data_IF_224865363831
#
_entry.id   IF_224865363831
#
_cell.length_a   1.000
_cell.length_b   1.000
_cell.length_c   1.000
_cell.angle_alpha   90.00
_cell.angle_beta   90.00
_cell.angle_gamma   90.00
#
_symmetry.space_group_name_H-M   'P 1'
#
loop_
_entity.id
_entity.type
_entity.pdbx_description
1 polymer ?
#
# COMPACT_ATOMS: atom_id res chain seq x y z
N UNK A 1 20.09 -1.01 -3.70
CA UNK A 1 20.19 0.70 -3.47
C UNK A 1 18.86 0.86 -3.31
N UNK A 2 19.00 1.88 -2.54
CA UNK A 2 17.90 2.77 -2.41
C UNK A 2 18.14 4.34 -3.35
N UNK A 3 18.56 4.55 -4.83
CA UNK A 3 19.23 5.45 -5.29
C UNK A 3 17.79 6.41 -5.45
N UNK A 4 16.56 6.07 -5.38
CA UNK A 4 15.34 7.27 -6.03
C UNK A 4 15.01 7.65 -4.65
N UNK A 5 15.12 7.06 -3.39
CA UNK A 5 14.63 8.29 -2.05
C UNK A 5 15.24 9.16 -1.80
N UNK A 6 17.01 8.85 -1.71
CA UNK A 6 17.68 9.88 -1.59
C UNK A 6 17.83 10.64 -2.84
N UNK A 7 17.66 10.74 -4.29
CA UNK A 7 17.65 11.47 -5.10
C UNK A 7 16.64 12.14 -4.71
N UNK A 8 15.47 11.81 -4.85
CA UNK A 8 14.17 12.75 -4.58
C UNK A 8 14.15 13.63 -3.39
N UNK A 9 14.94 13.04 -2.54
CA UNK A 9 15.21 13.71 -1.01
C UNK A 9 16.41 14.56 -1.66
N UNK A 10 17.17 14.88 -2.42
CA UNK A 10 18.27 15.75 -2.66
C UNK A 10 17.80 17.13 -3.71
N UNK A 11 16.72 16.20 -4.66
CA UNK A 11 16.42 17.14 -5.75
C UNK A 11 15.39 17.68 -5.48
N UNK A 12 14.50 17.29 -4.82
CA UNK A 12 12.85 17.81 -4.86
C UNK A 12 12.80 18.72 -3.63
N UNK A 13 13.76 18.56 -2.59
CA UNK A 13 13.71 19.53 -1.26
C UNK A 13 14.69 20.87 -1.46
N UNK A 14 15.92 20.54 -2.10
CA UNK A 14 16.66 21.78 -1.95
C UNK A 14 16.79 22.47 -2.99
N UNK A 15 16.35 22.09 -3.96
CA UNK A 15 16.06 23.10 -5.45
C UNK A 15 14.47 23.57 -5.34
N UNK A 16 13.38 23.11 -4.65
CA UNK A 16 11.91 23.74 -4.97
C UNK A 16 11.64 25.29 -4.02
N UNK A 17 11.27 25.85 -4.71
CA UNK A 17 10.70 27.27 -3.86
C UNK A 17 9.34 26.64 -3.07
N UNK A 18 9.56 26.96 -1.57
CA UNK A 18 8.70 27.16 -0.94
C UNK A 18 7.71 28.52 -0.70
N UNK A 19 6.31 28.21 -0.47
CA UNK A 19 5.35 29.57 -0.07
C UNK A 19 5.49 30.26 0.91
N UNK A 20 5.92 29.86 2.04
CA UNK A 20 6.20 30.44 3.23
C UNK A 20 7.46 29.26 4.16
N UNK A 21 8.02 30.22 4.63
CA UNK A 21 9.20 29.97 5.81
C UNK A 21 9.11 28.95 6.05
N UNK A 22 7.88 28.27 7.04
CA UNK A 22 7.23 27.68 8.02
C UNK A 22 7.72 26.42 7.06
N UNK A 23 6.79 26.06 5.95
CA UNK A 23 6.81 25.32 5.12
C UNK A 23 8.13 24.61 4.40
N UNK A 24 9.25 25.58 4.24
CA UNK A 24 10.48 25.28 4.29
C UNK A 24 11.88 24.44 5.39
N UNK A 25 11.08 25.08 6.45
CA UNK A 25 11.73 24.95 7.78
C UNK A 25 10.91 23.03 8.07
N UNK A 26 9.65 22.97 7.81
CA UNK A 26 9.40 21.81 8.28
C UNK A 26 9.97 21.25 7.57
N UNK A 27 9.49 21.22 6.01
CA UNK A 27 10.40 19.91 5.00
C UNK A 27 11.89 20.28 5.24
N UNK A 28 12.49 21.19 5.23
CA UNK A 28 14.02 20.81 5.06
C UNK A 28 14.54 20.39 6.76
N UNK A 29 14.39 20.86 8.00
CA UNK A 29 14.37 20.18 9.01
C UNK A 29 13.66 18.70 9.40
N UNK A 30 12.59 18.05 8.81
CA UNK A 30 12.52 16.69 9.34
C UNK A 30 12.70 16.29 8.17
N UNK A 31 12.94 16.45 6.95
CA UNK A 31 12.95 15.31 5.62
C UNK A 31 11.91 14.28 5.51
N UNK A 32 10.99 14.60 6.09
CA UNK A 32 9.97 13.94 5.50
C UNK A 32 9.53 12.77 4.27
N UNK A 33 9.98 11.57 4.57
CA UNK A 33 9.11 11.03 3.47
C UNK A 33 7.88 9.89 3.35
N UNK A 34 7.10 10.18 2.15
CA UNK A 34 5.63 8.54 2.48
C UNK A 34 6.24 7.96 1.11
N UNK A 35 7.10 6.48 1.63
CA UNK A 35 7.13 5.55 0.77
C UNK A 35 6.29 4.68 1.20
N UNK A 36 5.42 3.64 -0.31
CA UNK A 36 4.47 2.97 0.05
C UNK A 36 4.70 1.95 -1.47
N UNK A 37 3.60 1.38 -1.17
CA UNK A 37 4.12 0.05 -2.49
C UNK A 37 2.32 0.26 -3.35
N UNK A 38 2.55 -0.36 -4.18
CA UNK A 38 1.38 -0.39 -5.59
C UNK A 38 1.50 -2.24 -5.76
N UNK A 39 0.28 -2.66 -6.27
CA UNK A 39 0.19 -3.83 -7.14
C UNK A 39 0.14 -5.02 -5.39
N UNK A 40 -0.08 -4.89 -4.49
CA UNK A 40 -0.49 -5.76 -3.26
C UNK A 40 -1.44 -7.07 -4.18
N UNK A 41 -2.71 -6.49 -4.48
CA UNK A 41 -3.35 -7.80 -5.13
C UNK A 41 -2.75 -8.70 -6.08
N UNK A 42 -2.14 -8.17 -7.39
CA UNK A 42 -0.98 -8.56 -7.73
C UNK A 42 0.19 -9.21 -6.84
N UNK A 43 0.79 -9.26 -6.34
CA UNK A 43 1.73 -10.03 -5.49
C UNK A 43 1.01 -11.12 -4.83
N UNK A 44 0.05 -10.64 -4.35
CA UNK A 44 -0.75 -12.23 -3.65
C UNK A 44 -1.13 -12.73 -4.60
N UNK A 45 -1.86 -12.43 -5.55
CA UNK A 45 -2.41 -13.35 -7.09
C UNK A 45 -1.03 -14.53 -7.34
N UNK A 46 0.13 -13.78 -7.35
CA UNK A 46 1.17 -14.11 -7.69
C UNK A 46 1.29 -15.31 -7.31
N UNK A 47 1.07 -15.58 -5.72
CA UNK A 47 1.22 -16.46 -4.82
C UNK A 47 0.52 -17.50 -4.38
N UNK A 48 -0.57 -17.24 -5.49
CA UNK A 48 -1.89 -18.04 -5.01
C UNK A 48 -2.61 -17.98 -3.71
N UNK A 49 -2.72 -16.84 -3.39
CA UNK A 49 -3.15 -16.34 -2.13
C UNK A 49 -4.26 -14.94 -2.55
N UNK A 50 -4.94 -15.30 -1.59
CA UNK A 50 -6.41 -14.33 -1.45
C UNK A 50 -6.46 -13.62 -0.17
N UNK A 51 -7.10 -12.47 -0.18
CA UNK A 51 -7.19 -11.51 0.81
C UNK A 51 -7.36 -12.07 2.38
N UNK A 52 -8.47 -12.99 2.21
CA UNK A 52 -8.99 -14.03 3.44
C UNK A 52 -8.68 -15.01 3.57
N UNK A 53 -6.97 -15.59 2.79
CA UNK A 53 -6.44 -16.60 3.61
C UNK A 53 -5.22 -15.84 4.43
N UNK A 54 -5.14 -16.97 5.30
CA UNK A 54 -3.92 -16.59 6.38
C UNK A 54 -2.72 -16.71 6.15
N UNK A 55 -2.21 -17.42 5.39
CA UNK A 55 -1.21 -17.11 4.54
C UNK A 55 -0.74 -15.88 3.64
N UNK A 56 -1.94 -15.39 3.28
CA UNK A 56 -1.73 -13.64 2.64
C UNK A 56 -1.53 -12.63 3.92
N UNK A 57 -2.01 -12.91 5.25
CA UNK A 57 -1.54 -11.89 5.83
C UNK A 57 -0.21 -12.45 6.49
N UNK A 58 0.34 -14.01 6.82
CA UNK A 58 1.57 -13.83 6.70
C UNK A 58 2.65 -13.55 5.54
N UNK A 59 2.11 -13.83 4.52
CA UNK A 59 3.00 -12.97 3.54
C UNK A 59 3.22 -11.73 3.34
N UNK A 60 1.95 -10.84 4.10
CA UNK A 60 1.97 -9.83 3.92
C UNK A 60 2.85 -9.01 4.96
N UNK A 61 2.46 -9.79 6.45
CA UNK A 61 3.87 -9.45 7.31
C UNK A 61 5.06 -9.56 7.42
N UNK A 62 5.62 -10.36 6.60
CA UNK A 62 6.96 -10.47 5.78
C UNK A 62 7.43 -9.70 4.95
N UNK A 63 6.32 -9.31 4.11
CA UNK A 63 6.65 -8.18 3.04
C UNK A 63 6.99 -7.02 3.60
N UNK A 64 5.71 -6.67 4.41
CA UNK A 64 6.16 -5.13 5.16
C UNK A 64 7.39 -4.88 6.79
N UNK A 65 7.36 -5.96 7.21
CA UNK A 65 8.29 -6.21 7.66
C UNK A 65 10.06 -6.17 6.92
N UNK A 66 10.08 -6.55 6.19
CA UNK A 66 11.18 -6.43 5.34
C UNK A 66 10.96 -4.70 4.93
N UNK A 67 10.27 -4.99 3.90
CA UNK A 67 10.06 -3.12 3.82
C UNK A 67 10.39 -1.85 4.66
N UNK A 68 9.54 -1.92 6.10
CA UNK A 68 10.18 -0.97 6.92
C UNK A 68 11.14 -0.97 7.56
N UNK A 69 11.82 -2.16 7.77
CA UNK A 69 12.93 -2.44 8.37
C UNK A 69 14.37 -1.88 7.40
N UNK A 70 13.95 -2.02 5.99
CA UNK A 70 15.04 -2.07 5.48
C UNK A 70 15.02 -0.05 5.14
N UNK A 71 13.99 -0.06 4.93
CA UNK A 71 13.69 1.93 5.05
C UNK A 71 14.64 2.73 5.92
N UNK A 72 14.06 2.03 7.36
CA UNK A 72 14.82 2.57 8.21
C UNK A 72 16.33 2.06 8.19
N UNK A 73 17.15 1.09 7.72
CA UNK A 73 18.24 0.61 7.52
C UNK A 73 19.19 1.60 6.58
N UNK A 74 18.30 2.17 5.67
CA UNK A 74 19.02 2.83 4.84
C UNK A 74 18.96 4.52 5.22
N UNK A 75 17.52 4.53 5.75
CA UNK A 75 17.76 6.14 6.18
C UNK A 75 18.62 6.19 7.60
N UNK A 76 19.15 5.25 8.24
CA UNK A 76 20.23 5.20 9.15
C UNK A 76 21.37 5.44 8.68
N UNK A 77 21.68 4.62 7.25
CA UNK A 77 23.36 4.56 6.66
C UNK A 77 23.03 6.00 6.11
N UNK A 78 22.31 6.63 5.02
CA UNK A 78 22.07 7.98 4.89
C UNK A 78 22.50 8.78 5.86
N UNK A 79 21.97 8.91 7.20
CA UNK A 79 22.23 9.30 8.14
C UNK A 79 24.05 9.35 8.62
N UNK A 80 24.62 8.42 9.08
CA UNK A 80 25.66 8.53 9.03
C UNK A 80 26.84 9.02 8.00
N UNK A 81 26.23 8.83 6.88
CA UNK A 81 26.90 9.46 5.72
C UNK A 81 27.14 10.92 5.50
N UNK A 82 25.64 11.19 5.87
CA UNK A 82 25.00 12.62 5.37
C UNK A 82 24.75 13.74 6.75
N UNK A 83 24.68 13.24 8.05
CA UNK A 83 24.29 13.12 8.92
C UNK A 83 22.72 13.35 9.16
N UNK A 84 22.33 13.12 10.39
CA UNK A 84 20.84 12.78 10.76
C UNK A 84 19.61 14.32 10.48
N UNK A 85 18.77 14.06 10.29
CA UNK A 85 17.62 14.90 9.91
C UNK A 85 17.90 16.34 11.67
N UNK A 86 17.94 17.25 11.03
CA UNK A 86 17.72 18.33 12.23
C UNK A 86 16.82 17.69 13.38
N UNK A 87 15.25 17.87 12.79
CA UNK A 87 14.49 17.57 14.07
C UNK A 87 14.43 15.91 13.97
N UNK A 88 15.40 15.33 13.95
CA UNK A 88 15.59 13.75 14.82
C UNK A 88 15.12 13.39 16.24
N UNK A 89 15.86 14.69 16.84
CA UNK A 89 15.52 14.69 18.19
C UNK A 89 14.21 14.57 18.85
N UNK A 90 13.34 15.37 17.60
CA UNK A 90 11.65 15.18 18.21
C UNK A 90 10.77 14.21 17.58
N UNK A 91 11.17 12.72 17.29
CA UNK A 91 10.83 12.07 16.90
C UNK A 91 11.13 10.66 18.21
N UNK A 92 10.48 9.69 17.90
CA UNK A 92 9.77 8.62 18.58
C UNK A 92 11.66 7.81 18.54
N UNK A 93 12.19 7.75 17.09
CA UNK A 93 13.23 7.10 16.81
C UNK A 93 14.11 7.64 17.86
N UNK A 94 14.20 8.77 17.86
CA UNK A 94 15.46 9.15 19.15
C UNK A 94 15.48 9.06 20.35
N UNK A 95 14.26 8.24 20.72
CA UNK A 95 14.20 7.39 22.11
C UNK A 95 14.13 6.14 21.81
N UNK A 96 14.47 5.56 20.60
CA UNK A 96 14.79 4.00 20.30
C UNK A 96 13.56 3.22 20.22
N UNK A 97 12.13 4.04 20.00
CA UNK A 97 10.93 3.85 19.97
C UNK A 97 10.60 3.19 18.36
N UNK A 98 10.61 2.35 17.99
CA UNK A 98 10.18 1.90 16.18
C UNK A 98 8.83 1.86 15.76
N UNK A 99 8.27 1.29 15.10
CA UNK A 99 7.04 1.13 14.88
C UNK A 99 6.52 -0.28 15.50
N UNK A 100 7.70 -1.25 15.46
CA UNK A 100 6.92 -2.28 16.08
C UNK A 100 6.59 -2.86 17.75
N UNK A 101 7.05 -1.16 18.35
CA UNK A 101 6.46 -0.87 19.52
C UNK A 101 5.36 -0.43 19.90
N UNK A 102 5.06 -0.10 19.23
CA UNK A 102 3.84 1.28 19.21
C UNK A 102 2.11 0.43 18.50
N UNK A 103 2.51 -0.91 17.90
CA UNK A 103 1.21 -1.54 17.16
C UNK A 103 0.31 -1.54 18.25
N UNK A 104 -1.23 -2.32 18.01
CA UNK A 104 -2.02 -2.59 19.05
C UNK A 104 -1.54 -4.32 18.27
N UNK A 105 -1.35 -4.47 20.11
CA UNK A 105 -1.04 -6.13 20.34
C UNK A 105 -1.90 -7.29 19.36
N UNK A 106 -3.45 -6.73 19.69
CA UNK A 106 -4.23 -7.23 19.54
C UNK A 106 -4.08 -8.35 17.78
N UNK A 107 -3.39 -7.70 16.84
CA UNK A 107 -3.27 -7.87 15.38
C UNK A 107 -2.46 -9.26 15.26
N UNK A 108 -1.60 -9.56 16.59
CA UNK A 108 -0.66 -10.53 16.74
C UNK A 108 -1.64 -12.44 17.20
N UNK A 109 -2.67 -11.95 17.48
CA UNK A 109 -3.79 -13.21 17.26
C UNK A 109 -4.29 -13.50 15.09
N UNK A 110 -4.08 -12.55 14.92
CA UNK A 110 -4.04 -12.73 12.98
C UNK A 110 -2.82 -13.30 12.53
N UNK A 111 -1.46 -12.60 13.02
CA UNK A 111 -0.38 -13.21 12.58
C UNK A 111 0.42 -13.60 13.83
N UNK A 112 1.18 -14.36 14.42
CA UNK A 112 2.04 -14.06 15.55
C UNK A 112 3.31 -13.23 15.33
N UNK A 113 3.71 -12.15 16.03
CA UNK A 113 4.65 -11.66 15.97
C UNK A 113 6.12 -12.18 16.07
N UNK A 114 6.20 -13.15 15.13
CA UNK A 114 8.23 -13.50 14.71
C UNK A 114 8.62 -12.84 13.92
N UNK A 115 9.63 -12.08 14.00
CA UNK A 115 10.49 -10.95 13.66
C UNK A 115 11.47 -11.68 13.35
N UNK A 116 12.23 -11.72 11.48
CA UNK A 116 12.87 -11.86 11.05
C UNK A 116 14.18 -11.27 10.93
N UNK A 117 13.89 -10.26 11.37
CA UNK A 117 15.19 -9.26 10.84
C UNK A 117 15.81 -8.82 12.63
N UNK A 118 17.03 -8.30 12.42
CA UNK A 118 17.75 -8.25 13.95
C UNK A 118 17.41 -6.14 14.28
N UNK A 119 16.50 -6.39 15.03
CA UNK A 119 15.84 -4.86 14.69
C UNK A 119 16.58 -4.32 15.86
N UNK A 120 16.91 -5.36 16.95
CA UNK A 120 18.04 -4.53 18.06
C UNK A 120 18.70 -3.69 17.92
N UNK A 121 19.70 -4.52 16.95
CA UNK A 121 20.93 -3.93 16.20
C UNK A 121 20.82 -2.59 15.32
N UNK A 122 19.84 -3.11 14.75
CA UNK A 122 19.05 -1.45 14.11
C UNK A 122 18.62 -0.52 15.05
N UNK A 123 17.93 -0.67 16.36
CA UNK A 123 17.49 0.14 16.79
C UNK A 123 18.75 1.22 17.40
N UNK A 124 19.99 0.05 17.95
CA UNK A 124 20.84 0.58 18.89
C UNK A 124 21.42 1.58 18.02
N UNK A 125 21.87 1.21 16.59
CA UNK A 125 22.46 2.31 15.69
C UNK A 125 21.33 3.16 15.46
N UNK A 126 20.29 3.11 15.44
CA UNK A 126 19.16 4.44 14.94
C UNK A 126 19.53 5.29 16.46
N UNK A 127 19.61 4.63 17.69
CA UNK A 127 19.74 5.75 18.41
C UNK A 127 21.40 6.54 18.55
N UNK A 128 22.04 5.81 18.00
CA UNK A 128 23.41 6.52 18.11
C UNK A 128 23.72 7.41 17.54
N UNK A 129 23.28 7.16 15.62
CA UNK A 129 23.94 7.52 14.28
C UNK A 129 22.65 8.30 14.25
N UNK A 130 21.23 8.19 14.29
CA UNK A 130 20.07 9.13 14.17
C UNK A 130 19.51 9.01 12.72
N UNK A 131 18.48 9.20 12.03
CA UNK A 131 18.06 9.05 10.95
C UNK A 131 18.17 10.01 9.93
N UNK A 132 18.08 9.74 8.77
CA UNK A 132 18.04 10.71 7.86
C UNK A 132 16.71 11.79 7.80
N UNK A 133 15.64 11.01 8.10
CA UNK A 133 14.22 11.43 7.58
C UNK A 133 13.55 11.07 8.45
N UNK A 134 12.34 11.60 9.15
CA UNK A 134 12.05 12.04 10.77
C UNK A 134 10.64 10.69 10.29
N UNK A 135 10.60 10.44 9.26
CA UNK A 135 9.41 9.41 9.10
C UNK A 135 10.02 9.06 7.22
N UNK A 136 9.10 7.75 7.38
CA UNK A 136 9.64 6.84 6.21
C UNK A 136 8.54 6.57 5.38
N UNK A 137 7.80 5.96 6.02
CA UNK A 137 6.73 4.79 5.31
C UNK A 137 5.78 5.69 5.18
N UNK A 138 4.35 5.77 4.29
CA UNK A 138 3.24 5.68 4.03
C UNK A 138 2.38 4.80 3.49
N UNK A 139 1.44 4.67 3.04
CA UNK A 139 0.40 3.62 2.59
C UNK A 139 -1.17 4.43 1.82
N UNK A 140 -0.65 5.03 0.75
CA UNK A 140 -1.65 6.44 0.52
C UNK A 140 -2.56 5.73 -1.46
N UNK A 141 -3.60 6.09 -1.06
CA UNK A 141 -4.15 5.75 -2.44
C UNK A 141 -3.73 6.01 -3.72
N UNK A 142 -3.35 4.86 -4.82
CA UNK A 142 -2.04 5.51 -6.02
C UNK A 142 -2.88 5.28 -7.22
N UNK A 143 -3.90 5.65 -7.69
CA UNK A 143 -4.76 5.00 -8.78
C UNK A 143 -4.24 5.59 -10.04
N UNK A 144 -3.72 7.00 -10.01
CA UNK A 144 -2.49 7.57 -10.97
C UNK A 144 -1.48 6.75 -11.25
N UNK A 145 -0.24 6.59 -10.15
CA UNK A 145 0.88 5.85 -10.47
C UNK A 145 0.81 4.24 -10.98
N UNK A 146 -0.52 3.48 -10.40
CA UNK A 146 -0.45 2.21 -10.66
C UNK A 146 -1.33 2.13 -12.26
N UNK A 147 -1.84 3.13 -12.96
CA UNK A 147 -2.52 3.32 -14.25
C UNK A 147 -0.77 3.17 -15.16
N UNK A 148 -0.12 4.33 -14.37
CA UNK A 148 1.50 4.45 -15.11
C UNK A 148 2.33 3.05 -15.58
N UNK A 149 2.23 2.83 -14.42
CA UNK A 149 3.04 1.32 -13.83
C UNK A 149 2.37 -0.34 -14.44
N UNK A 150 1.12 0.30 -14.94
CA UNK A 150 0.26 -1.41 -15.02
C UNK A 150 0.12 -2.07 -13.74
N UNK A 151 0.20 -1.80 -12.79
CA UNK A 151 -0.25 -2.19 -11.64
C UNK A 151 -1.53 -2.28 -10.97
N UNK A 152 -1.77 -3.41 -9.88
CA UNK A 152 -2.89 -2.86 -8.97
C UNK A 152 -3.15 -1.79 -8.09
N UNK A 153 -4.40 -1.01 -8.19
CA UNK A 153 -4.09 0.03 -7.16
C UNK A 153 -4.03 -0.42 -5.69
N UNK A 154 -2.60 0.47 -5.44
CA UNK A 154 -2.41 0.09 -3.96
C UNK A 154 -1.72 -1.13 -3.54
N UNK A 155 -2.97 -1.11 -2.31
CA UNK A 155 -3.02 -2.00 -1.68
C UNK A 155 -4.64 -2.88 -1.75
N UNK A 156 -5.29 -2.30 -2.49
CA UNK A 156 -7.03 -2.77 -2.48
C UNK A 156 -7.13 -4.12 -3.61
N UNK A 157 -7.96 -5.20 -3.69
CA UNK A 157 -8.51 -5.74 -4.55
C UNK A 157 -8.69 -4.84 -5.60
N UNK A 158 -8.55 -5.81 -7.16
CA UNK A 158 -9.15 -4.81 -7.82
C UNK A 158 -10.61 -4.92 -8.08
N UNK A 159 -11.43 -3.98 -8.21
CA UNK A 159 -12.87 -3.44 -8.32
C UNK A 159 -13.41 -4.92 -9.62
N UNK A 160 -12.70 -4.75 -10.69
CA UNK A 160 -12.87 -5.78 -11.96
C UNK A 160 -11.46 -6.02 -12.52
N UNK A 161 -11.30 -7.56 -13.76
CA UNK A 161 -10.34 -7.50 -14.08
C UNK A 161 -10.30 -6.29 -15.19
N UNK A 162 -11.27 -5.88 -16.05
CA UNK A 162 -10.60 -4.40 -16.54
C UNK A 162 -11.21 -3.01 -15.84
N UNK A 163 -10.48 -2.02 -15.53
CA UNK A 163 -10.81 -1.20 -15.32
C UNK A 163 -10.56 0.12 -16.45
N UNK A 164 -11.91 0.93 -16.60
CA UNK A 164 -12.03 1.44 -17.15
C UNK A 164 -12.08 3.32 -16.93
N UNK A 165 -11.10 4.35 -16.87
CA UNK A 165 -10.83 5.22 -16.68
C UNK A 165 -11.45 6.62 -17.23
N UNK A 166 -12.16 7.02 -17.33
CA UNK A 166 -12.33 8.25 -18.15
C UNK A 166 -11.23 9.42 -17.67
N UNK A 167 -10.64 9.94 -19.13
CA UNK A 167 -9.59 11.23 -18.82
C UNK A 167 -9.88 12.24 -19.91
N UNK A 168 -9.85 13.20 -19.85
CA UNK A 168 -9.89 14.35 -20.73
C UNK A 168 -9.33 14.17 -22.28
N UNK A 169 -8.80 13.25 -22.24
CA UNK A 169 -8.08 12.60 -23.51
C UNK A 169 -9.17 10.93 -24.14
N UNK A 170 -10.29 10.71 -23.19
CA UNK A 170 -10.61 9.38 -23.41
C UNK A 170 -10.38 8.36 -22.37
N UNK A 171 -11.21 7.38 -22.21
CA UNK A 171 -11.13 6.53 -21.71
C UNK A 171 -9.70 5.27 -21.56
N UNK A 172 -9.45 5.17 -20.85
CA UNK A 172 -8.12 4.47 -20.61
C UNK A 172 -8.49 2.79 -20.08
N UNK A 173 -7.93 1.82 -20.68
CA UNK A 173 -8.42 1.00 -20.40
C UNK A 173 -7.70 0.01 -19.89
N UNK A 174 -7.38 -0.56 -18.61
CA UNK A 174 -6.65 -1.23 -17.90
C UNK A 174 -7.10 -2.77 -17.38
N UNK A 175 -6.34 -3.56 -17.97
CA UNK A 175 -6.45 -5.26 -17.78
C UNK A 175 -5.86 -5.23 -16.17
N UNK A 176 -6.12 -5.86 -15.31
CA UNK A 176 -5.18 -6.67 -14.36
C UNK A 176 -3.83 -7.22 -14.93
N UNK A 177 -2.69 -6.99 -14.15
CA UNK A 177 -1.22 -7.65 -14.46
C UNK A 177 -1.48 -9.62 -14.58
N UNK A 178 -0.81 -10.11 -15.75
CA UNK A 178 -0.92 -11.07 -15.85
C UNK A 178 -2.14 -11.80 -15.99
N UNK A 179 -3.38 -11.35 -16.29
CA UNK A 179 -4.62 -11.55 -16.68
C UNK A 179 -4.88 -12.94 -17.29
N UNK A 180 -3.73 -13.49 -17.99
CA UNK A 180 -3.86 -14.96 -19.09
C UNK A 180 -4.09 -15.89 -18.02
N UNK A 181 -3.58 -15.89 -16.63
CA UNK A 181 -3.04 -16.89 -15.86
C UNK A 181 -3.01 -16.85 -14.59
N UNK A 182 -3.72 -15.39 -14.18
CA UNK A 182 -3.19 -15.15 -12.99
C UNK A 182 -4.91 -14.60 -12.60
N UNK A 183 -5.96 -14.74 -13.44
CA UNK A 183 -7.29 -14.24 -13.56
C UNK A 183 -7.89 -15.16 -12.24
N UNK A 184 -7.58 -16.75 -11.94
CA UNK A 184 -8.56 -17.11 -11.29
C UNK A 184 -7.72 -16.84 -9.50
N UNK A 185 -7.02 -16.36 -9.25
CA UNK A 185 -5.90 -16.02 -8.14
C UNK A 185 -6.25 -14.86 -7.71
N UNK A 186 -6.64 -13.81 -8.53
CA UNK A 186 -7.28 -12.27 -8.25
C UNK A 186 -8.50 -12.46 -7.35
N UNK A 187 -8.20 -11.71 -5.82
CA UNK A 187 -9.16 -11.60 -5.50
C UNK A 187 -10.23 -10.38 -6.18
N UNK A 188 -11.66 -10.10 -6.04
CA UNK A 188 -12.21 -8.84 -7.32
C UNK A 188 -12.78 -8.20 -5.61
N UNK A 189 -12.83 -7.01 -5.74
CA UNK A 189 -13.23 -6.36 -4.94
C UNK A 189 -14.81 -6.60 -4.20
N UNK A 190 -15.59 -6.90 -5.21
CA UNK A 190 -17.21 -6.86 -5.33
C UNK A 190 -17.63 -7.89 -5.41
N UNK A 191 -16.64 -9.13 -5.42
CA UNK A 191 -16.86 -10.20 -5.25
C UNK A 191 -16.84 -10.29 -3.78
N UNK A 192 -15.89 -10.18 -3.10
CA UNK A 192 -15.90 -10.13 -1.55
C UNK A 192 -17.08 -10.07 -0.47
N UNK A 193 -17.37 -10.92 0.58
CA UNK A 193 -18.65 -11.08 1.26
C UNK A 193 -18.35 -9.74 1.93
N UNK A 194 -17.45 -9.95 2.56
CA UNK A 194 -17.56 -8.98 3.57
C UNK A 194 -15.71 -7.98 3.33
N UNK A 195 -15.18 -7.34 4.62
CA UNK A 195 -14.17 -6.27 4.94
C UNK A 195 -13.10 -6.84 5.58
N UNK A 196 -13.36 -8.21 6.25
CA UNK A 196 -12.93 -8.98 7.18
C UNK A 196 -11.45 -8.99 6.62
N UNK A 197 -10.86 -9.98 5.87
CA UNK A 197 -9.60 -10.17 5.33
C UNK A 197 -9.07 -8.78 4.87
N UNK A 198 -9.20 -7.95 4.11
CA UNK A 198 -8.87 -6.64 3.63
C UNK A 198 -8.54 -6.25 5.01
N UNK A 199 -9.30 -5.52 5.93
CA UNK A 199 -9.01 -4.95 7.30
C UNK A 199 -7.75 -5.89 8.27
N UNK A 200 -7.77 -7.28 8.01
CA UNK A 200 -6.90 -7.81 8.75
C UNK A 200 -5.57 -7.41 7.76
N UNK A 201 -5.37 -7.98 6.36
CA UNK A 201 -3.86 -7.45 5.30
C UNK A 201 -3.90 -6.13 6.01
N UNK A 202 -4.31 -5.22 6.06
CA UNK A 202 -4.08 -3.43 6.56
C UNK A 202 -3.56 -3.62 7.61
N UNK A 203 -4.57 -4.23 8.71
CA UNK A 203 -4.12 -4.30 10.33
C UNK A 203 -2.82 -4.60 10.76
N UNK A 204 -2.49 -5.73 9.66
CA UNK A 204 -0.84 -6.53 9.63
C UNK A 204 -0.29 -5.52 9.26
N UNK A 205 -0.22 -4.76 8.07
CA UNK A 205 0.37 -3.80 7.95
C UNK A 205 0.86 -2.39 8.47
N UNK A 206 -0.06 -2.38 9.26
CA UNK A 206 0.02 -0.71 10.06
C UNK A 206 1.18 -1.06 11.18
N UNK A 207 1.24 -2.44 11.56
CA UNK A 207 1.88 -3.11 12.33
C UNK A 207 3.91 -2.29 11.92
N UNK A 208 4.47 -2.22 10.91
CA UNK A 208 5.09 -1.98 10.44
C UNK A 208 5.25 -0.27 10.28
N UNK A 209 4.10 0.20 9.55
CA UNK A 209 4.15 1.95 8.66
C UNK A 209 4.24 2.41 9.86
N UNK A 210 5.11 3.61 9.27
CA UNK A 210 5.19 5.35 10.05
C UNK A 210 3.82 5.59 10.32
N UNK A 211 3.43 6.02 9.23
CA UNK A 211 1.81 6.12 8.90
C UNK A 211 1.03 5.94 9.23
N UNK A 212 -0.43 6.23 9.61
CA UNK A 212 -1.35 5.77 9.24
C UNK A 212 -2.04 5.03 7.88
N UNK A 213 -2.24 4.44 7.59
CA UNK A 213 -2.69 3.05 6.21
C UNK A 213 -4.28 4.08 6.00
N UNK A 214 -4.07 4.55 4.85
CA UNK A 214 -5.72 5.23 4.55
C UNK A 214 -5.71 3.96 3.72
N UNK A 215 -6.74 3.03 3.84
CA UNK A 215 -7.61 2.07 3.31
C UNK A 215 -9.06 2.76 2.82
N UNK A 216 -10.19 2.09 2.04
CA UNK A 216 -11.49 1.86 2.15
C UNK A 216 -11.94 0.54 2.55
N UNK A 217 -13.39 0.71 3.00
CA UNK A 217 -14.13 0.02 2.95
C UNK A 217 -15.06 -0.35 2.15
N UNK A 218 -15.28 -1.55 1.57
CA UNK A 218 -16.01 -1.89 0.49
C UNK A 218 -17.47 -2.40 0.64
N UNK A 219 -18.79 -2.10 0.09
CA UNK A 219 -20.12 -3.15 0.26
C UNK A 219 -20.65 -3.33 -1.09
N UNK A 220 -20.81 -4.39 -1.01
CA UNK A 220 -21.82 -4.79 -2.47
C UNK A 220 -22.88 -5.09 -2.03
N UNK A 221 -23.53 -4.08 -1.89
CA UNK A 221 -25.12 -4.31 -1.78
C UNK A 221 -26.15 -5.81 -1.57
N UNK A 222 -25.71 -6.44 -3.09
CA UNK A 222 -25.81 -7.83 -3.58
C UNK A 222 -25.86 -8.42 -2.45
N UNK A 223 -25.42 -8.72 -1.75
CA UNK A 223 -24.43 -10.31 -0.85
C UNK A 223 -25.46 -9.67 0.38
N UNK A 224 -26.45 -8.95 0.39
CA UNK A 224 -27.43 -8.64 1.45
C UNK A 224 -28.87 -8.62 1.12
N UNK A 225 -29.91 -9.02 2.13
CA UNK A 225 -31.23 -9.27 1.87
C UNK A 225 -31.97 -7.58 1.21
N UNK A 226 -32.73 -7.76 0.54
CA UNK A 226 -33.08 -6.66 -0.30
C UNK A 226 -32.14 -5.83 -0.81
N UNK A 227 -30.95 -5.78 -1.26
CA UNK A 227 -29.78 -5.28 -1.97
C UNK A 227 -29.20 -3.93 -1.04
N UNK A 228 -29.53 -4.35 0.61
CA UNK A 228 -29.14 -3.06 1.43
C UNK A 228 -28.43 -3.58 2.53
N UNK A 229 -26.92 -2.61 2.85
CA UNK A 229 -26.48 -3.18 3.84
C UNK A 229 -26.57 -2.71 5.37
N UNK A 230 -26.61 -3.90 6.02
CA UNK A 230 -26.93 -3.45 7.15
C UNK A 230 -25.95 -2.95 8.35
N UNK A 231 -26.60 -2.20 8.94
CA UNK A 231 -25.40 -0.62 9.94
C UNK A 231 -24.56 -2.20 10.79
N UNK A 232 -25.57 -2.92 11.16
CA UNK A 232 -24.48 -4.07 11.81
C UNK A 232 -23.11 -3.95 11.35
N UNK A 233 -23.15 -4.98 10.13
CA UNK A 233 -22.10 -5.06 9.53
C UNK A 233 -21.16 -3.81 9.40
N UNK A 234 -21.46 -2.59 8.86
CA UNK A 234 -20.23 -1.48 8.56
C UNK A 234 -20.08 -1.24 10.56
N UNK A 235 -21.14 -1.54 11.73
CA UNK A 235 -20.55 -1.47 12.84
C UNK A 235 -19.48 -2.26 13.22
N UNK A 236 -19.43 -3.59 12.90
CA UNK A 236 -18.76 -4.50 12.89
C UNK A 236 -17.04 -4.36 12.21
N UNK A 237 -17.06 -3.87 11.54
CA UNK A 237 -15.84 -3.29 10.36
C UNK A 237 -15.08 -2.42 11.24
N UNK A 238 -16.23 -1.37 11.53
CA UNK A 238 -15.41 -0.52 12.51
C UNK A 238 -14.64 -1.02 13.99
N UNK A 239 -15.47 -1.85 14.50
CA UNK A 239 -14.70 -2.48 15.45
C UNK A 239 -13.75 -3.92 15.59
N UNK A 240 -13.53 -4.18 14.54
CA UNK A 240 -12.63 -4.76 13.96
C UNK A 240 -11.60 -3.89 13.31
N UNK A 241 -11.70 -2.93 12.86
CA UNK A 241 -10.37 -2.18 12.69
C UNK A 241 -9.85 -1.61 13.96
N UNK A 242 -10.70 -1.00 14.78
CA UNK A 242 -9.99 -0.20 15.74
C UNK A 242 -9.68 -1.74 16.97
N UNK A 243 -9.86 -2.75 17.01
CA UNK A 243 -9.95 -3.79 17.64
C UNK A 243 -7.92 -4.41 17.30
N UNK A 244 -7.61 -4.44 15.98
CA UNK A 244 -6.38 -4.66 15.31
C UNK A 244 -5.53 -3.62 14.69
N UNK A 245 -6.14 -2.47 15.34
CA UNK A 245 -4.98 -1.50 15.30
C UNK A 245 -4.92 -0.42 13.92
N UNK A 246 -6.02 -0.84 13.11
CA UNK A 246 -5.77 -0.07 11.51
C UNK A 246 -6.19 1.46 11.79
N UNK A 247 -5.24 2.60 11.59
CA UNK A 247 -5.59 3.73 12.26
C UNK A 247 -6.85 4.58 11.40
N UNK A 248 -6.63 4.51 9.83
CA UNK A 248 -7.65 5.28 9.16
C UNK A 248 -8.65 4.72 8.00
N UNK A 249 -9.69 4.65 8.44
CA UNK A 249 -10.56 4.09 7.25
C UNK A 249 -10.77 5.22 6.86
N UNK A 250 -10.63 5.29 5.03
CA UNK A 250 -10.68 6.88 4.28
C UNK A 250 -12.28 7.02 3.63
N UNK A 251 -12.56 5.92 2.72
CA UNK A 251 -13.79 6.10 2.05
C UNK A 251 -14.42 4.55 2.27
N UNK A 252 -15.79 4.68 2.48
CA UNK A 252 -16.74 3.67 2.69
C UNK A 252 -17.65 4.07 1.16
N UNK A 253 -17.02 2.87 0.27
CA UNK A 253 -17.52 2.53 -1.62
C UNK A 253 -19.09 1.64 -1.10
N UNK A 254 -19.92 2.19 -2.18
CA UNK A 254 -20.92 0.80 -2.01
C UNK A 254 -21.14 0.63 -3.49
N UNK A 255 -21.14 -0.37 -4.59
CA UNK A 255 -21.33 -1.02 -5.41
C UNK A 255 -22.17 -0.48 -6.16
N UNK A 256 -21.66 0.42 -6.72
CA UNK A 256 -23.65 1.29 -7.88
C UNK A 256 -23.75 0.43 -8.88
N UNK A 257 -25.01 -0.70 -8.71
CA UNK A 257 -25.77 -1.21 -9.90
C UNK A 257 -25.71 -0.87 -10.90
N UNK A 258 -26.05 0.81 -10.89
CA UNK A 258 -26.29 1.81 -12.07
C UNK A 258 -25.13 1.63 -12.94
N UNK A 259 -23.66 1.59 -12.52
CA UNK A 259 -22.47 2.19 -13.10
C UNK A 259 -22.73 1.39 -14.94
N UNK A 260 -22.39 2.54 -15.59
CA UNK A 260 -22.59 1.94 -17.27
C UNK A 260 -22.34 0.62 -17.60
N UNK A 261 -23.09 -0.06 -17.88
CA UNK A 261 -22.27 -1.56 -18.44
C UNK A 261 -21.92 -1.70 -19.96
N UNK A 262 -20.38 -0.62 -19.56
CA UNK A 262 -20.03 -1.09 -20.84
C UNK A 262 -19.25 -2.74 -20.67
N UNK A 263 -20.02 -3.12 -21.80
CA UNK A 263 -19.82 -4.72 -21.74
C UNK A 263 -18.28 -5.47 -21.64
N UNK A 264 -18.10 -5.69 -20.16
CA UNK A 264 -16.55 -5.57 -19.63
C UNK A 264 -16.02 -7.03 -20.54
N UNK A 265 -16.70 -7.84 -21.35
CA UNK A 265 -16.47 -8.87 -21.10
C UNK A 265 -16.38 -8.93 -23.38
N UNK A 266 -17.15 -8.24 -23.59
CA UNK A 266 -16.77 -8.23 -25.25
C UNK A 266 -15.76 -6.91 -25.39
N UNK A 267 -15.33 -6.44 -24.20
CA UNK A 267 -14.48 -5.03 -24.28
C UNK A 267 -13.12 -5.96 -23.57
N UNK A 268 -12.91 -6.92 -23.10
CA UNK A 268 -11.83 -8.04 -22.58
C UNK A 268 -11.24 -9.03 -23.66
N UNK A 269 -12.57 -9.18 -24.56
CA UNK A 269 -12.51 -10.16 -25.34
C UNK A 269 -11.45 -9.41 -26.42
N UNK A 270 -12.05 -8.40 -26.91
CA UNK A 270 -11.34 -7.65 -27.99
C UNK A 270 -9.96 -7.46 -27.70
N UNK A 271 -9.35 -6.81 -26.46
CA UNK A 271 -8.51 -6.61 -26.05
C UNK A 271 -7.20 -7.78 -26.20
N UNK A 272 -7.73 -8.99 -25.38
CA UNK A 272 -7.54 -10.35 -25.93
C UNK A 272 -6.50 -10.65 -27.13
N UNK A 273 -7.92 -10.02 -27.66
CA UNK A 273 -7.61 -11.03 -29.41
C UNK A 273 -6.58 -9.86 -30.25
N UNK A 274 -6.18 -8.65 -29.33
CA UNK A 274 -5.22 -7.59 -30.40
C UNK A 274 -3.98 -8.15 -29.74
N UNK A 275 -3.96 -8.22 -28.08
CA UNK A 275 -2.77 -8.80 -27.69
C UNK A 275 -1.92 -10.18 -28.36
N UNK A 276 -2.84 -10.98 -28.80
CA UNK A 276 -2.51 -12.21 -29.38
C UNK A 276 -2.07 -12.06 -30.80
N UNK A 277 -1.58 -10.91 -31.73
CA UNK A 277 -0.83 -10.75 -32.81
C UNK A 277 0.12 -9.91 -32.09
N UNK A 278 0.84 -9.77 -31.39
CA UNK A 278 2.07 -8.86 -31.62
C UNK A 278 3.05 -9.53 -30.17
N UNK A 279 3.90 -10.18 -30.43
CA UNK A 279 4.64 -9.99 -29.09
C UNK A 279 4.67 -10.92 -27.75
N UNK A 280 5.05 -12.55 -28.04
CA UNK A 280 5.61 -13.00 -27.11
C UNK A 280 6.73 -12.28 -25.98
N UNK A 281 7.17 -11.22 -25.99
CA UNK A 281 8.50 -10.87 -25.34
C UNK A 281 8.74 -10.02 -24.18
N UNK A 282 7.46 -9.35 -24.68
CA UNK A 282 7.95 -8.04 -23.82
C UNK A 282 6.65 -7.71 -22.74
N UNK A 283 6.09 -8.69 -22.32
CA UNK A 283 5.11 -8.66 -20.94
C UNK A 283 5.73 -9.06 -19.70
N UNK A 284 7.04 -8.87 -19.64
CA UNK A 284 7.89 -9.09 -18.67
C UNK A 284 8.56 -7.98 -17.76
N UNK A 285 8.38 -6.84 -18.10
CA UNK A 285 8.87 -5.71 -17.18
C UNK A 285 7.95 -5.65 -16.05
N UNK A 286 8.52 -6.46 -15.14
CA UNK A 286 8.62 -6.02 -13.51
C UNK A 286 9.37 -4.76 -13.36
N UNK A 287 8.68 -3.70 -13.73
CA UNK A 287 8.85 -2.17 -13.30
C UNK A 287 8.61 -2.23 -11.92
N UNK A 288 9.79 -2.34 -11.35
CA UNK A 288 10.03 -1.51 -10.36
C UNK A 288 10.38 -0.21 -10.27
N UNK A 289 9.45 0.76 -10.52
CA UNK A 289 8.93 2.30 -10.94
C UNK A 289 9.84 2.90 -9.57
N UNK A 290 10.86 3.35 -9.95
CA UNK A 290 11.97 4.20 -8.78
C UNK A 290 10.96 5.43 -9.15
N UNK A 291 10.19 5.88 -8.01
CA UNK A 291 10.04 6.84 -8.06
C UNK A 291 10.62 8.17 -7.24
#
# INVERSE_FOLDING_TARGET
>A
RIPSSAASDVYKRQYQGYPVKAAENSTKKRRSLGIGFIGLAHYLAKNGEHYDDSSAWQLTHDLTEAFQYYLLKSSNQLAKEKGKCEYFDRTKYSQGILPIDTYKSDVDEIVPNNLKYDWESLRTSITTHGLRHSTLSAQMPSESSSIVSNATNGIEPPRDYLSVKKSKKGPLKQIVPSYSYLKNNYTILWEMKNNDGYIKVISVMQKFFDQAISGNWSYNPEHFEDNEVPVSVMANDLLTTYKYGWKTSYYQNTNDLKSDEIDVKESLDKLLGECSVEQEDDCESLSLIHI
#
